data_IF_864671155059
#
_entry.id   IF_864671155059
#
_cell.length_a   1.000
_cell.length_b   1.000
_cell.length_c   1.000
_cell.angle_alpha   90.00
_cell.angle_beta   90.00
_cell.angle_gamma   90.00
#
_symmetry.space_group_name_H-M   'P 1'
#
loop_
_entity.id
_entity.type
_entity.pdbx_description
1 polymer ?
#
# COMPACT_ATOMS: atom_id res chain seq x y z
N UNK A 1 20.74 -5.17 -22.58
CA UNK A 1 19.27 -4.69 -21.36
C UNK A 1 17.88 -5.21 -22.32
N UNK A 2 17.62 -6.36 -21.85
CA UNK A 2 16.01 -6.98 -22.43
C UNK A 2 15.08 -6.03 -21.54
N UNK A 3 13.95 -5.32 -22.58
CA UNK A 3 12.98 -4.31 -22.30
C UNK A 3 12.19 -5.15 -21.39
N UNK A 4 11.94 -5.09 -20.18
CA UNK A 4 10.72 -5.32 -19.58
C UNK A 4 9.64 -4.63 -19.46
N UNK A 5 8.25 -5.86 -19.43
CA UNK A 5 6.99 -4.94 -19.25
C UNK A 5 6.73 -4.50 -17.31
N UNK A 6 6.92 -3.67 -17.64
CA UNK A 6 6.39 -2.84 -16.64
C UNK A 6 5.12 -1.74 -17.03
N UNK A 7 4.44 -2.19 -16.46
CA UNK A 7 2.87 -1.95 -16.77
C UNK A 7 2.59 -0.89 -16.02
N UNK A 8 2.88 0.73 -16.09
CA UNK A 8 1.95 2.03 -15.60
C UNK A 8 0.95 2.17 -16.29
N UNK A 9 -0.35 1.76 -15.47
CA UNK A 9 -1.39 2.02 -15.80
C UNK A 9 -2.15 3.10 -15.46
N UNK A 10 -2.85 4.54 -16.30
CA UNK A 10 -3.50 5.48 -16.34
C UNK A 10 -4.98 5.01 -15.66
N UNK A 11 -4.98 5.41 -14.56
CA UNK A 11 -6.56 5.41 -14.18
C UNK A 11 -6.98 6.64 -14.82
N UNK A 12 -8.23 6.32 -15.83
CA UNK A 12 -9.46 7.03 -16.49
C UNK A 12 -10.99 6.68 -16.00
N UNK A 13 -11.42 6.39 -15.20
CA UNK A 13 -12.87 6.34 -15.61
C UNK A 13 -13.65 7.54 -14.80
N UNK A 14 -14.93 6.98 -14.97
CA UNK A 14 -16.36 8.12 -14.69
C UNK A 14 -16.08 9.19 -13.37
N UNK A 15 -16.47 8.91 -12.46
CA UNK A 15 -16.45 10.18 -11.73
C UNK A 15 -15.03 9.66 -10.64
N UNK A 16 -15.18 10.81 -9.45
CA UNK A 16 -13.72 11.02 -8.86
C UNK A 16 -14.09 9.97 -7.92
N UNK A 17 -15.35 9.40 -7.48
CA UNK A 17 -15.64 8.07 -6.85
C UNK A 17 -15.00 6.57 -7.56
N UNK A 18 -15.34 6.32 -8.64
CA UNK A 18 -15.32 5.93 -9.15
C UNK A 18 -13.76 5.49 -9.53
N UNK A 19 -13.17 6.08 -9.86
CA UNK A 19 -12.17 6.55 -9.94
C UNK A 19 -11.16 5.79 -9.00
N UNK A 20 -11.39 6.06 -7.76
CA UNK A 20 -10.85 5.77 -6.35
C UNK A 20 -11.36 4.51 -6.43
N UNK A 21 -12.23 4.01 -6.26
CA UNK A 21 -12.53 2.69 -6.41
C UNK A 21 -12.03 1.72 -7.20
N UNK A 22 -11.76 2.23 -8.35
CA UNK A 22 -10.75 1.19 -9.68
C UNK A 22 -9.31 1.37 -9.15
N UNK A 23 -8.98 2.60 -8.74
CA UNK A 23 -7.21 2.61 -8.03
C UNK A 23 -7.31 1.93 -7.09
N UNK A 24 -8.20 1.39 -5.62
CA UNK A 24 -8.44 0.52 -4.59
C UNK A 24 -8.50 -0.89 -5.40
N UNK A 25 -9.22 -1.21 -6.45
CA UNK A 25 -9.41 -2.61 -6.96
C UNK A 25 -8.05 -2.65 -7.56
N UNK A 26 -7.36 -1.98 -8.45
CA UNK A 26 -6.09 -1.94 -9.00
C UNK A 26 -4.56 -2.60 -8.22
N UNK A 27 -4.65 -1.90 -6.64
CA UNK A 27 -4.06 -1.65 -5.99
C UNK A 27 -3.79 -3.27 -5.24
N UNK A 28 -5.15 -3.93 -4.89
CA UNK A 28 -5.22 -5.22 -4.10
C UNK A 28 -5.13 -5.89 -5.24
N UNK A 29 -5.29 -6.11 -6.58
CA UNK A 29 -5.18 -6.78 -7.77
C UNK A 29 -3.58 -6.92 -7.85
N UNK A 30 -2.97 -5.71 -7.98
CA UNK A 30 -1.28 -5.90 -7.90
C UNK A 30 -0.45 -6.65 -6.20
N UNK A 31 -1.12 -6.24 -5.61
CA UNK A 31 -0.87 -7.27 -3.84
C UNK A 31 -1.15 -8.58 -4.58
N UNK A 32 -2.17 -9.13 -4.64
CA UNK A 32 -2.16 -10.58 -4.96
C UNK A 32 -1.30 -11.17 -6.15
N UNK A 33 -1.29 -10.18 -7.14
CA UNK A 33 -0.07 -10.71 -8.49
C UNK A 33 1.24 -10.93 -7.41
N UNK A 34 1.47 -10.01 -6.99
CA UNK A 34 3.02 -9.80 -6.34
C UNK A 34 3.30 -10.77 -5.42
N UNK A 35 2.61 -11.29 -4.56
CA UNK A 35 2.35 -11.95 -3.36
C UNK A 35 3.21 -13.23 -3.59
N UNK A 36 2.58 -14.15 -4.90
CA UNK A 36 3.66 -14.83 -5.20
C UNK A 36 4.65 -15.02 -6.35
N UNK A 37 5.41 -13.88 -6.40
CA UNK A 37 6.59 -13.48 -7.10
C UNK A 37 7.84 -13.56 -6.69
N UNK A 38 8.73 -14.51 -6.89
CA UNK A 38 9.64 -15.31 -5.94
C UNK A 38 10.65 -14.57 -5.37
N UNK A 39 10.95 -13.26 -6.21
CA UNK A 39 11.52 -12.26 -5.51
C UNK A 39 11.38 -11.49 -4.31
N UNK A 40 9.74 -11.10 -4.56
CA UNK A 40 9.12 -10.78 -3.38
C UNK A 40 9.05 -11.24 -1.93
N UNK A 41 8.52 -12.78 -2.34
CA UNK A 41 8.27 -13.68 -1.37
C UNK A 41 9.46 -13.99 -0.44
N UNK A 42 10.33 -14.22 -1.37
CA UNK A 42 11.54 -14.54 -0.64
C UNK A 42 12.53 -13.80 0.15
N UNK A 43 12.67 -12.25 -0.49
CA UNK A 43 12.63 -11.08 0.60
C UNK A 43 12.02 -11.06 1.49
N UNK A 44 10.59 -11.19 1.32
CA UNK A 44 9.64 -11.17 2.42
C UNK A 44 9.60 -12.39 3.77
N UNK A 45 10.19 -13.22 3.06
CA UNK A 45 10.11 -14.16 4.40
C UNK A 45 11.55 -14.25 5.21
N UNK A 46 12.47 -14.42 4.08
CA UNK A 46 13.95 -13.36 4.97
C UNK A 46 14.15 -12.56 5.63
N UNK A 47 13.76 -11.29 5.59
CA UNK A 47 13.48 -10.03 6.29
C UNK A 47 12.06 -10.65 7.81
N UNK A 48 11.33 -11.45 7.22
CA UNK A 48 10.39 -12.15 8.31
C UNK A 48 11.24 -12.97 9.38
N UNK A 49 12.07 -13.92 9.34
CA UNK A 49 12.71 -14.65 9.57
C UNK A 49 13.83 -14.30 10.62
N UNK A 50 13.94 -13.39 10.66
CA UNK A 50 14.69 -12.59 12.10
C UNK A 50 14.11 -12.21 13.35
N UNK A 51 12.81 -12.18 13.04
CA UNK A 51 11.56 -12.58 14.68
C UNK A 51 11.75 -13.64 15.19
N UNK A 52 11.62 -13.74 16.10
CA UNK A 52 11.68 -15.11 16.91
C UNK A 52 10.07 -15.82 16.37
N UNK A 53 10.51 -17.13 16.35
CA UNK A 53 9.01 -18.37 15.97
C UNK A 53 7.98 -17.60 16.63
N UNK A 54 6.90 -17.29 15.39
CA UNK A 54 5.80 -16.92 16.03
C UNK A 54 5.14 -15.49 16.18
N UNK A 55 6.40 -14.65 16.68
CA UNK A 55 6.52 -13.36 16.61
C UNK A 55 5.75 -12.32 15.69
N UNK A 56 4.39 -12.60 15.22
CA UNK A 56 3.68 -12.07 14.32
C UNK A 56 4.22 -10.24 14.18
N UNK A 57 4.28 -9.92 15.66
CA UNK A 57 4.75 -8.42 15.60
C UNK A 57 6.20 -7.78 14.88
N UNK A 58 7.08 -8.80 15.61
CA UNK A 58 7.88 -8.48 15.35
C UNK A 58 8.33 -9.22 13.63
N UNK A 59 7.67 -9.74 13.12
CA UNK A 59 7.99 -10.39 11.30
C UNK A 59 7.54 -8.31 10.88
N UNK A 60 5.99 -8.26 11.32
CA UNK A 60 5.40 -7.20 10.44
C UNK A 60 6.37 -6.04 10.58
N UNK A 61 7.01 -5.62 12.16
CA UNK A 61 8.11 -4.56 12.56
C UNK A 61 9.05 -5.06 11.41
N UNK A 62 10.04 -5.94 11.28
CA UNK A 62 11.36 -6.57 10.70
C UNK A 62 11.02 -5.71 9.09
N UNK A 63 9.51 -6.45 8.67
CA UNK A 63 9.35 -6.04 6.80
C UNK A 63 9.15 -4.16 6.70
N UNK A 64 8.99 -4.18 7.97
CA UNK A 64 8.45 -1.93 7.83
C UNK A 64 9.65 -1.66 7.71
N UNK A 65 10.76 -2.34 8.49
CA UNK A 65 11.64 -1.08 9.12
C UNK A 65 12.75 -1.65 7.58
N UNK A 66 12.76 -2.52 7.61
CA UNK A 66 13.76 -2.82 5.87
C UNK A 66 13.27 -2.11 4.71
N UNK A 67 12.02 -2.01 4.53
CA UNK A 67 11.07 -0.84 3.55
C UNK A 67 11.59 0.28 3.81
N UNK A 68 11.26 0.72 4.76
CA UNK A 68 11.66 2.29 4.56
C UNK A 68 13.01 2.56 4.85
N UNK A 69 13.78 1.86 5.16
CA UNK A 69 15.22 1.92 4.40
C UNK A 69 15.29 2.09 3.27
N UNK A 70 14.80 1.35 2.24
CA UNK A 70 14.66 0.88 1.05
C UNK A 70 13.87 1.97 -0.01
N UNK A 71 13.07 2.54 0.55
CA UNK A 71 12.19 3.34 -0.27
C UNK A 71 12.34 4.46 -0.04
N UNK A 72 11.62 5.28 -0.87
CA UNK A 72 11.75 7.01 -0.60
C UNK A 72 10.27 7.61 -1.46
N UNK A 73 9.66 8.29 -0.82
CA UNK A 73 8.58 8.57 -1.13
C UNK A 73 9.07 10.16 -2.47
N UNK A 74 8.35 9.94 -3.48
CA UNK A 74 8.28 10.05 -4.88
C UNK A 74 7.09 10.58 -5.34
N UNK A 75 6.38 11.74 -5.36
CA UNK A 75 4.74 12.16 -5.95
C UNK A 75 5.00 11.64 -7.39
N UNK A 76 3.77 10.66 -8.14
CA UNK A 76 3.23 11.29 -9.34
C UNK A 76 3.40 12.26 -9.85
N UNK A 77 3.40 12.84 -11.45
CA UNK A 77 3.67 13.90 -12.12
C UNK A 77 2.22 14.32 -11.81
N UNK A 78 2.19 15.84 -12.02
CA UNK A 78 0.97 16.64 -11.33
C UNK A 78 -0.42 16.43 -12.61
N UNK A 79 -0.21 15.85 -13.45
CA UNK A 79 -1.65 15.34 -14.21
C UNK A 79 -1.90 13.89 -14.32
N UNK A 80 -1.59 13.27 -13.55
CA UNK A 80 -1.88 12.00 -13.57
C UNK A 80 -1.75 11.17 -12.26
N UNK A 81 -2.65 10.25 -12.42
CA UNK A 81 -2.11 9.14 -11.29
C UNK A 81 -1.82 7.91 -11.64
N UNK A 82 -1.05 7.03 -11.47
CA UNK A 82 0.04 6.19 -11.81
C UNK A 82 0.36 5.08 -10.10
N UNK A 83 -0.60 3.73 -10.82
CA UNK A 83 -0.42 2.44 -10.20
C UNK A 83 0.35 2.12 -10.55
N UNK A 84 1.70 1.47 -10.18
CA UNK A 84 2.64 0.53 -9.97
C UNK A 84 2.14 -1.18 -9.84
N UNK A 85 1.68 -2.32 -10.81
CA UNK A 85 0.91 -2.91 -11.12
C UNK A 85 1.66 -4.09 -11.48
N UNK A 86 2.42 -4.67 -12.18
CA UNK A 86 3.09 -5.72 -12.42
C UNK A 86 4.21 -5.68 -11.56
N UNK A 87 4.39 -7.39 -10.64
CA UNK A 87 5.72 -7.98 -9.65
C UNK A 87 6.92 -7.56 -10.19
N UNK A 88 7.23 -7.33 -11.37
CA UNK A 88 8.83 -7.03 -11.74
C UNK A 88 8.97 -5.56 -11.41
N UNK A 89 7.93 -4.53 -12.04
CA UNK A 89 7.92 -3.67 -11.04
C UNK A 89 8.05 -2.78 -9.83
N UNK A 90 6.91 -3.67 -9.46
CA UNK A 90 6.76 -3.58 -7.66
C UNK A 90 8.22 -3.74 -7.15
N UNK A 91 8.76 -4.24 -7.14
CA UNK A 91 10.02 -5.03 -7.25
C UNK A 91 11.51 -4.37 -7.61
N UNK A 92 11.56 -4.04 -8.81
CA UNK A 92 12.55 -3.40 -9.44
C UNK A 92 12.42 -1.59 -9.02
N UNK A 93 10.89 -1.22 -8.74
CA UNK A 93 11.37 0.21 -8.74
C UNK A 93 11.11 0.50 -7.58
N UNK A 94 9.86 -0.20 -6.46
CA UNK A 94 9.86 0.17 -5.26
C UNK A 94 10.68 -0.43 -4.73
N UNK A 95 11.22 -1.54 -4.46
CA UNK A 95 11.52 -2.20 -3.73
C UNK A 95 13.26 -2.21 -3.23
N UNK A 96 13.92 -2.57 -4.37
CA UNK A 96 15.17 -3.63 -5.03
C UNK A 96 15.64 -1.88 -5.16
N UNK A 97 15.36 -1.07 -6.28
CA UNK A 97 15.87 -0.39 -7.05
C UNK A 97 16.95 -1.04 -8.21
N UNK A 98 16.18 -0.38 -9.61
CA UNK A 98 17.15 -0.98 -10.69
C UNK A 98 18.48 -0.31 -11.18
N UNK A 99 18.30 0.66 -10.63
CA UNK A 99 19.27 1.77 -11.02
C UNK A 99 18.58 2.48 -11.85
N UNK A 100 17.52 2.92 -12.26
CA UNK A 100 16.76 3.24 -13.20
C UNK A 100 15.92 4.17 -13.05
N UNK A 101 15.86 5.56 -12.70
CA UNK A 101 14.96 6.08 -11.84
C UNK A 101 14.98 6.25 -10.38
N UNK A 102 15.89 5.73 -9.72
CA UNK A 102 16.34 6.05 -8.03
C UNK A 102 18.06 5.71 -8.27
N UNK A 103 18.74 6.36 -7.72
CA UNK A 103 19.95 6.66 -8.32
C UNK A 103 20.63 5.66 -6.68
N UNK A 104 21.67 5.01 -6.49
CA UNK A 104 21.77 4.31 -5.28
C UNK A 104 20.99 3.08 -4.74
N UNK A 105 20.18 2.48 -5.48
CA UNK A 105 20.05 1.15 -4.80
C UNK A 105 18.94 1.14 -4.22
N UNK A 106 17.78 2.46 -3.98
CA UNK A 106 16.86 2.46 -3.75
C UNK A 106 15.79 2.35 -4.15
N UNK A 107 13.98 1.91 -3.45
CA UNK A 107 13.34 1.91 -4.79
C UNK A 107 12.24 3.02 -4.69
N UNK A 108 11.18 3.86 -4.83
CA UNK A 108 10.25 5.03 -5.18
C UNK A 108 8.60 4.75 -5.79
N UNK A 109 8.36 5.92 -4.98
CA UNK A 109 6.73 5.59 -5.85
C UNK A 109 6.52 6.60 -4.74
N UNK A 110 4.91 6.89 -4.98
CA UNK A 110 4.13 7.73 -3.44
C UNK A 110 3.41 6.32 -2.71
N UNK A 111 2.61 7.14 -1.64
CA UNK A 111 1.36 6.00 -1.34
C UNK A 111 1.35 4.99 -1.96
N UNK A 112 0.10 5.47 -2.76
CA UNK A 112 -0.04 3.84 -3.37
C UNK A 112 0.90 2.19 -3.92
N UNK A 113 1.79 2.84 -4.44
CA UNK A 113 2.92 2.12 -4.89
C UNK A 113 3.27 1.42 -3.18
N UNK A 114 3.98 2.47 -2.48
CA UNK A 114 3.92 1.89 -1.01
C UNK A 114 3.24 1.03 -0.39
N UNK A 115 1.75 1.04 -0.52
CA UNK A 115 0.79 0.18 -0.51
C UNK A 115 0.85 -1.21 -1.12
N UNK A 116 1.26 -1.52 -1.97
CA UNK A 116 1.19 -2.43 -3.29
C UNK A 116 2.64 -2.92 -2.61
N UNK A 117 3.33 -2.38 -2.31
CA UNK A 117 4.72 -3.33 -2.31
C UNK A 117 4.91 -3.80 -0.60
N UNK A 118 4.30 -2.99 0.27
CA UNK A 118 4.36 -3.58 1.80
C UNK A 118 2.93 -4.59 1.66
N UNK A 119 1.83 -4.17 1.07
CA UNK A 119 1.27 -5.73 1.02
C UNK A 119 1.24 -6.77 0.66
N UNK A 120 2.34 -6.48 -0.69
CA UNK A 120 2.92 -8.20 -1.50
C UNK A 120 3.14 -8.49 -0.51
N UNK A 121 4.17 -7.90 0.06
CA UNK A 121 5.50 -8.49 0.79
C UNK A 121 5.11 -9.21 2.03
N UNK A 122 3.46 -8.87 2.61
CA UNK A 122 3.00 -9.13 3.95
C UNK A 122 1.93 -10.39 3.85
N UNK A 123 1.30 -10.37 2.20
CA UNK A 123 0.43 -11.17 2.14
C UNK A 123 1.39 -12.69 1.79
N UNK A 124 2.80 -12.36 1.09
CA UNK A 124 3.59 -13.50 0.84
C UNK A 124 3.87 -14.16 1.80
N UNK A 125 4.12 -13.57 3.32
CA UNK A 125 4.24 -14.39 3.71
C UNK A 125 3.08 -14.65 5.67
N UNK A 126 1.92 -14.99 4.85
CA UNK A 126 0.80 -14.86 5.30
C UNK A 126 -0.22 -14.12 6.23
N UNK A 127 0.47 -12.80 6.37
CA UNK A 127 -0.61 -11.91 6.74
C UNK A 127 -1.88 -11.66 5.93
N UNK A 128 -2.99 -11.70 6.63
CA UNK A 128 -3.91 -10.72 5.95
C UNK A 128 -3.98 -9.56 5.72
N UNK A 129 -4.33 -8.70 4.76
CA UNK A 129 -4.13 -7.80 4.70
C UNK A 129 -5.81 -7.02 4.05
N UNK A 130 -5.39 -5.81 4.75
CA UNK A 130 -7.22 -4.82 4.12
C UNK A 130 -6.22 -3.27 3.56
N UNK A 131 -6.53 -2.90 2.84
CA UNK A 131 -6.89 -1.42 2.53
C UNK A 131 -6.94 -0.13 3.46
N UNK A 132 -6.74 0.48 3.02
CA UNK A 132 -7.06 1.94 4.14
C UNK A 132 -6.97 3.01 3.52
N UNK A 133 -7.94 4.10 3.56
CA UNK A 133 -7.76 5.15 3.08
C UNK A 133 -8.30 6.20 3.72
N UNK A 134 -7.44 7.77 4.04
CA UNK A 134 -8.18 8.59 4.86
C UNK A 134 -8.37 10.09 3.83
N UNK A 135 -8.44 11.17 4.92
CA UNK A 135 -8.71 12.54 4.17
C UNK A 135 -7.91 13.51 5.40
N UNK A 136 -7.50 14.35 5.32
CA UNK A 136 -6.85 15.36 6.16
C UNK A 136 -8.07 16.07 7.48
N UNK A 137 -7.62 16.23 8.49
CA UNK A 137 -8.30 16.67 9.86
C UNK A 137 -9.47 17.75 8.90
N UNK A 138 -8.65 18.82 7.98
CA UNK A 138 -9.43 20.13 7.90
C UNK A 138 -10.36 20.17 6.05
N UNK A 139 -10.89 18.67 6.29
CA UNK A 139 -11.72 18.09 4.88
C UNK A 139 -12.72 18.29 5.21
N UNK A 140 -13.97 18.87 5.07
CA UNK A 140 -15.20 18.76 5.49
C UNK A 140 -15.99 17.81 5.14
N UNK A 141 -16.86 17.22 5.49
CA UNK A 141 -18.05 16.02 4.85
C UNK A 141 -17.76 15.83 3.47
N UNK A 142 -17.29 14.26 3.15
CA UNK A 142 -17.12 13.85 1.51
C UNK A 142 -16.70 12.51 1.43
N UNK A 143 -16.92 12.10 0.17
CA UNK A 143 -16.63 10.56 -0.47
C UNK A 143 -15.23 10.51 -0.88
N UNK A 144 -14.01 11.21 -1.06
CA UNK A 144 -13.28 11.51 -1.36
C UNK A 144 -12.19 11.27 -0.42
N UNK A 145 -10.91 10.66 -0.57
CA UNK A 145 -9.98 10.70 -0.28
C UNK A 145 -8.71 11.18 -0.39
N UNK A 146 -7.45 11.43 0.29
CA UNK A 146 -6.28 12.04 -0.35
C UNK A 146 -4.82 10.98 -0.15
N UNK A 147 -5.32 9.67 0.61
CA UNK A 147 -4.08 9.29 1.10
C UNK A 147 -4.78 7.62 1.15
N UNK A 148 -3.25 6.56 0.72
CA UNK A 148 -3.88 5.06 0.89
C UNK A 148 -2.84 4.62 1.53
N UNK A 149 -3.24 3.21 2.46
CA UNK A 149 -2.33 2.79 3.37
C UNK A 149 -2.62 1.49 3.45
N UNK A 150 -1.93 0.25 4.24
CA UNK A 150 -1.74 -1.18 4.05
C UNK A 150 -1.98 -1.23 5.36
N UNK A 151 -3.28 -1.94 5.94
CA UNK A 151 -3.03 -2.99 7.14
C UNK A 151 -3.03 -4.42 7.35
N UNK A 152 -2.64 -4.96 8.29
CA UNK A 152 -2.03 -5.75 8.63
C UNK A 152 -3.10 -6.61 9.44
N UNK A 153 -3.91 -7.87 9.75
CA UNK A 153 -3.99 -8.66 10.77
C UNK A 153 -3.47 -9.16 11.48
N UNK A 154 -3.39 -8.99 12.73
CA UNK A 154 -2.29 -9.89 14.00
C UNK A 154 -2.55 -10.52 14.70
N UNK A 155 -2.94 -11.60 14.75
CA UNK A 155 -3.26 -12.94 15.39
C UNK A 155 -3.77 -12.00 17.29
N UNK A 156 -4.48 -11.99 17.75
CA UNK A 156 -5.02 -11.30 18.95
C UNK A 156 -4.91 -10.05 19.07
N UNK A 157 -4.29 -9.07 18.16
CA UNK A 157 -3.73 -7.59 18.09
C UNK A 157 -4.79 -6.99 17.69
N UNK A 158 -5.31 -7.73 16.33
CA UNK A 158 -6.19 -6.45 15.46
C UNK A 158 -5.22 -6.22 13.89
N UNK A 159 -5.62 -5.48 13.68
CA UNK A 159 -5.63 -4.42 12.50
C UNK A 159 -4.19 -3.16 12.94
N UNK A 160 -3.53 -3.58 12.21
CA UNK A 160 -1.62 -2.87 12.43
C UNK A 160 -1.88 -1.89 11.78
N UNK A 161 -1.43 -0.80 11.57
CA UNK A 161 -1.27 0.29 10.40
C UNK A 161 -0.17 -0.03 9.86
N UNK A 162 0.57 -0.20 8.58
CA UNK A 162 1.68 -0.37 8.25
C UNK A 162 1.85 0.74 6.60
N UNK A 163 1.95 1.88 7.41
CA UNK A 163 1.69 3.47 6.38
C UNK A 163 3.66 3.92 6.32
N UNK A 164 4.12 3.59 5.67
CA UNK A 164 5.64 4.22 5.24
C UNK A 164 5.66 5.97 4.94
N UNK A 165 4.65 6.41 4.98
CA UNK A 165 4.33 7.64 4.39
C UNK A 165 4.53 8.48 5.46
N UNK A 166 4.35 7.87 6.98
CA UNK A 166 4.33 9.00 7.85
C UNK A 166 5.76 8.65 8.81
N UNK A 167 7.03 8.00 8.36
CA UNK A 167 7.66 7.73 8.57
C UNK A 167 8.69 9.48 8.11
N UNK A 168 9.72 9.65 8.98
CA UNK A 168 10.10 9.46 10.33
C UNK A 168 9.12 10.17 11.35
N UNK A 169 7.97 10.56 11.03
CA UNK A 169 7.17 11.56 11.63
C UNK A 169 6.53 11.06 12.73
N UNK A 170 6.06 9.89 12.65
CA UNK A 170 5.19 8.83 13.04
C UNK A 170 5.79 7.80 13.49
N UNK A 171 5.57 6.74 15.02
CA UNK A 171 6.27 5.53 15.17
C UNK A 171 5.28 4.38 13.95
N UNK A 172 6.14 3.31 14.02
CA UNK A 172 5.09 2.03 13.27
C UNK A 172 3.69 1.83 14.26
N UNK A 173 2.90 1.43 13.33
CA UNK A 173 1.53 1.40 14.13
C UNK A 173 0.40 2.77 14.38
N UNK A 174 1.38 3.90 13.75
CA UNK A 174 0.34 5.02 14.02
C UNK A 174 -0.46 5.15 12.76
N UNK A 175 -1.65 5.71 12.89
CA UNK A 175 -2.27 6.21 11.82
C UNK A 175 -2.57 7.79 11.86
N UNK A 176 -2.34 7.96 10.92
CA UNK A 176 -2.49 10.01 10.12
C UNK A 176 -3.47 10.35 11.24
N UNK A 177 -3.44 11.39 11.81
CA UNK A 177 -4.87 12.07 12.17
C UNK A 177 -6.06 12.56 11.04
N UNK A 178 -6.48 12.37 10.76
CA UNK A 178 -7.82 11.91 9.64
C UNK A 178 -9.36 12.62 9.55
N UNK A 179 -10.30 13.28 9.14
CA UNK A 179 -11.56 13.73 9.27
C UNK A 179 -12.06 12.59 8.80
N UNK A 180 -11.69 11.82 7.89
CA UNK A 180 -12.62 10.28 8.03
C UNK A 180 -11.29 9.55 7.83
N UNK A 181 -11.43 8.22 7.61
CA UNK A 181 -10.78 6.93 7.18
C UNK A 181 -12.08 6.22 6.77
N UNK A 182 -11.61 5.07 5.64
CA UNK A 182 -12.40 3.99 5.12
C UNK A 182 -11.41 2.74 5.33
N UNK A 183 -12.18 1.88 4.99
CA UNK A 183 -11.24 0.31 5.21
C UNK A 183 -11.93 -0.76 3.85
N UNK A 184 -11.03 -0.74 3.05
CA UNK A 184 -11.30 -1.77 2.12
C UNK A 184 -10.84 -3.08 1.97
N UNK A 185 -11.10 -4.36 1.69
CA UNK A 185 -10.58 -5.09 0.78
C UNK A 185 -10.06 -5.14 -0.14
N UNK A 186 -8.68 -6.72 -0.67
CA UNK A 186 -8.36 -6.23 -1.89
C UNK A 186 -8.94 -6.06 -3.13
N UNK A 187 -10.28 -6.33 -3.35
CA UNK A 187 -11.38 -5.82 -4.71
C UNK A 187 -11.79 -4.81 -4.21
N UNK A 188 -11.31 -3.79 -3.43
CA UNK A 188 -12.20 -2.75 -3.36
C UNK A 188 -13.50 -2.27 -2.89
N UNK A 189 -13.97 -3.54 -2.36
CA UNK A 189 -15.35 -3.43 -1.69
C UNK A 189 -14.88 -2.68 0.14
N UNK A 190 -15.84 -1.66 0.44
CA UNK A 190 -15.90 -1.12 1.58
C UNK A 190 -16.45 -2.13 2.67
N UNK A 191 -15.52 -2.11 3.75
CA UNK A 191 -15.61 -3.53 4.96
C UNK A 191 -15.78 -2.12 5.89
N UNK A 192 -15.86 -1.46 6.00
CA UNK A 192 -16.35 -0.10 7.06
C UNK A 192 -15.59 1.52 7.22
N UNK A 193 -16.53 2.04 7.82
CA UNK A 193 -15.55 3.83 7.80
C UNK A 193 -15.60 4.23 9.14
N UNK A 194 -14.79 5.59 9.16
CA UNK A 194 -15.60 6.17 10.70
C UNK A 194 -15.18 8.12 10.29
N UNK A 195 -15.49 8.57 11.16
CA UNK A 195 -15.58 9.80 10.66
C UNK A 195 -16.44 10.73 9.45
N UNK A 196 -16.23 11.62 9.18
CA UNK A 196 -17.42 12.69 8.11
C UNK A 196 -17.65 12.18 6.91
N UNK A 197 -17.32 10.20 6.75
CA UNK A 197 -17.26 10.09 5.08
C UNK A 197 -18.82 10.07 5.19
N UNK A 198 -19.28 10.42 4.54
CA UNK A 198 -20.32 10.27 3.48
C UNK A 198 -20.70 8.97 2.27
N UNK A 199 -21.09 8.19 2.86
CA UNK A 199 -21.12 7.10 1.93
C UNK A 199 -21.98 7.10 0.84
N UNK A 200 -21.44 7.01 -0.89
CA UNK A 200 -22.32 7.35 -2.10
C UNK A 200 -23.12 6.09 -2.16
N UNK A 201 -24.56 6.45 -2.56
CA UNK A 201 -25.23 5.42 -2.76
C UNK A 201 -25.22 4.30 -3.53
N UNK A 202 -24.29 4.12 -4.48
CA UNK A 202 -23.75 3.41 -4.79
C UNK A 202 -22.68 2.98 -4.36
N UNK A 203 -22.06 2.83 -3.50
CA UNK A 203 -21.35 1.93 -1.86
C UNK A 203 -22.91 1.44 -1.33
N UNK A 204 -23.84 1.23 -1.31
CA UNK A 204 -25.21 0.33 -0.24
C UNK A 204 -25.30 -0.96 -0.80
N UNK A 205 -24.25 -1.43 -1.37
CA UNK A 205 -24.94 -2.45 -2.02
C UNK A 205 -24.19 -3.76 -1.37
#
# INVERSE_FOLDING_TARGET
>A
MRPYAATVQRIQTGTPIEQMRETLRRIGTAIRNASVYPPIRNHAAAIASLAPPKDFVRQLMFVYGDFIRRWRYVRDPVSRELVTASPQAIWRLTMAGDGVGVGLGKGAGDCDCATVALGAQLESIGFQTRLATTAPPNRGPGSLFSHVFIQALVPKLGWITVDPVLHPKQPFGATAQNSRIAYWDLNGNLLGFQGNYIVPQMLRR
#
